data_IF_702005443577
#
_entry.id   IF_702005443577
#
_cell.length_a   1.000
_cell.length_b   1.000
_cell.length_c   1.000
_cell.angle_alpha   90.00
_cell.angle_beta   90.00
_cell.angle_gamma   90.00
#
_symmetry.space_group_name_H-M   'P 1'
#
loop_
_entity.id
_entity.type
_entity.pdbx_description
1 polymer ?
#
# COMPACT_ATOMS: atom_id res chain seq x y z
N UNK A 1 -17.00 -2.82 7.71
CA UNK A 1 -16.22 -3.80 7.35
C UNK A 1 -15.75 -3.21 5.97
N UNK A 2 -14.78 -2.29 5.57
CA UNK A 2 -14.57 -2.48 4.30
C UNK A 2 -14.53 -3.62 3.65
N UNK A 3 -14.37 -3.25 2.52
CA UNK A 3 -14.69 -5.27 1.25
C UNK A 3 -13.39 -4.20 0.48
N UNK A 4 -12.25 -5.16 0.54
CA UNK A 4 -11.46 -5.30 -0.68
C UNK A 4 -11.70 -4.67 -1.30
N UNK A 5 -10.97 -3.30 -2.32
CA UNK A 5 -10.94 -2.61 -4.18
C UNK A 5 -12.15 -1.92 -3.65
N UNK A 6 -13.19 -1.85 -3.18
CA UNK A 6 -14.49 -1.12 -3.39
C UNK A 6 -14.09 0.78 -2.70
N UNK A 7 -14.06 1.58 -3.56
CA UNK A 7 -13.91 2.73 -3.38
C UNK A 7 -14.98 3.29 -2.21
N UNK A 8 -15.43 2.75 -2.01
CA UNK A 8 -16.72 2.57 -1.07
C UNK A 8 -17.79 1.78 -0.31
N UNK A 9 -18.13 1.92 1.03
CA UNK A 9 -18.79 0.60 1.63
C UNK A 9 -20.11 0.32 1.44
N UNK A 10 -20.54 -0.65 0.98
CA UNK A 10 -21.50 -1.47 0.35
C UNK A 10 -23.07 -1.13 1.12
N UNK A 11 -23.93 -0.39 1.13
CA UNK A 11 -25.26 -0.60 2.14
C UNK A 11 -26.32 -1.21 1.39
N UNK A 12 -26.62 -2.61 2.32
CA UNK A 12 -27.42 -3.00 1.91
C UNK A 12 -28.86 -3.22 2.43
N UNK A 13 -30.17 -2.79 2.03
CA UNK A 13 -31.55 -2.73 2.56
C UNK A 13 -32.18 -4.08 2.89
N UNK A 14 -32.43 -3.88 4.11
CA UNK A 14 -33.19 -5.28 4.93
C UNK A 14 -34.82 -5.19 4.97
N UNK A 15 -35.34 -3.96 4.57
CA UNK A 15 -36.77 -3.66 4.81
C UNK A 15 -37.52 -3.71 3.81
N UNK A 16 -38.56 -4.45 4.67
CA UNK A 16 -40.17 -4.64 3.18
C UNK A 16 -40.85 -3.70 3.96
N UNK A 17 -41.18 -2.17 3.52
CA UNK A 17 -42.47 -1.94 3.71
C UNK A 17 -42.37 -0.67 2.31
N UNK A 18 -43.84 -0.34 1.81
CA UNK A 18 -43.71 0.62 0.79
C UNK A 18 -43.53 2.22 0.54
N UNK A 19 -43.19 2.07 -0.44
CA UNK A 19 -43.66 2.21 -1.61
C UNK A 19 -42.16 1.80 -2.75
N UNK A 20 -41.03 1.07 -2.04
CA UNK A 20 -39.89 0.70 -2.95
C UNK A 20 -39.53 -0.58 -2.16
N UNK A 21 -39.81 -1.79 -2.94
CA UNK A 21 -38.92 -2.97 -2.42
C UNK A 21 -37.20 -2.95 -2.39
N UNK A 22 -37.32 -3.43 -1.07
CA UNK A 22 -35.50 -3.59 -0.97
C UNK A 22 -34.73 -4.35 -1.81
N UNK A 23 -35.52 -4.90 -2.46
CA UNK A 23 -34.70 -5.80 -4.39
C UNK A 23 -34.53 -4.53 -4.92
N UNK A 24 -35.70 -3.88 -4.89
CA UNK A 24 -35.36 -2.64 -6.82
C UNK A 24 -34.11 -1.42 -5.84
N UNK A 25 -34.21 -1.49 -4.77
CA UNK A 25 -33.08 -0.54 -4.12
C UNK A 25 -31.36 -1.18 -4.19
N UNK A 26 -31.47 -2.52 -3.72
CA UNK A 26 -30.32 -3.08 -3.86
C UNK A 26 -29.66 -3.45 -5.37
N UNK A 27 -30.71 -3.68 -6.50
CA UNK A 27 -30.84 -3.58 -7.92
C UNK A 27 -29.70 -2.10 -7.94
N UNK A 28 -30.64 -0.97 -7.66
CA UNK A 28 -29.89 0.48 -7.86
C UNK A 28 -28.42 0.57 -7.30
N UNK A 29 -28.72 0.41 -6.39
CA UNK A 29 -26.76 0.02 -5.54
C UNK A 29 -26.10 -0.68 -6.46
N UNK A 30 -26.07 -1.54 -6.35
CA UNK A 30 -25.25 -2.62 -7.57
C UNK A 30 -25.34 -1.73 -8.83
N UNK A 31 -26.15 -1.11 -9.78
CA UNK A 31 -25.77 -0.68 -10.68
C UNK A 31 -25.21 1.16 -10.50
N UNK A 32 -25.20 1.06 -9.15
CA UNK A 32 -24.08 2.59 -8.89
C UNK A 32 -22.52 2.03 -8.93
N UNK A 33 -22.84 0.71 -8.35
CA UNK A 33 -21.60 0.17 -7.97
C UNK A 33 -20.56 -0.08 -9.43
N UNK A 34 -21.43 -0.70 -10.34
CA UNK A 34 -21.07 -0.87 -11.27
C UNK A 34 -20.38 0.36 -12.76
N UNK A 35 -20.90 1.44 -12.35
CA UNK A 35 -21.05 2.08 -12.91
C UNK A 35 -19.41 3.28 -11.72
N UNK A 36 -19.42 3.07 -11.03
CA UNK A 36 -18.29 3.73 -10.54
C UNK A 36 -16.92 2.89 -10.31
N UNK A 37 -17.20 1.58 -10.28
CA UNK A 37 -15.95 1.12 -10.96
C UNK A 37 -15.51 0.97 -12.46
N UNK A 38 -16.67 1.14 -13.39
CA UNK A 38 -16.44 1.62 -14.43
C UNK A 38 -15.52 2.71 -14.88
N UNK A 39 -15.90 3.87 -14.10
CA UNK A 39 -14.97 5.28 -14.26
C UNK A 39 -14.15 5.06 -13.53
N UNK A 40 -13.57 4.10 -12.35
CA UNK A 40 -12.28 4.20 -11.76
C UNK A 40 -11.62 3.15 -13.00
N UNK A 41 -11.89 2.19 -13.62
CA UNK A 41 -11.25 1.97 -14.35
C UNK A 41 -10.97 2.35 -15.64
N UNK A 42 -11.36 3.20 -16.33
CA UNK A 42 -11.81 4.43 -17.42
C UNK A 42 -10.57 5.50 -16.88
N UNK A 43 -11.05 5.84 -16.13
CA UNK A 43 -9.76 7.10 -15.18
C UNK A 43 -7.96 6.69 -14.88
N UNK A 44 -8.00 5.08 -14.79
CA UNK A 44 -6.80 4.22 -14.96
C UNK A 44 -6.27 4.10 -15.92
N UNK A 45 -7.29 4.11 -16.84
CA UNK A 45 -6.86 3.86 -18.48
C UNK A 45 -6.24 4.91 -18.74
N UNK A 46 -6.67 5.87 -18.47
CA UNK A 46 -6.70 7.24 -18.99
C UNK A 46 -5.16 7.63 -18.62
N UNK A 47 -4.83 7.09 -17.24
CA UNK A 47 -3.36 7.48 -16.94
C UNK A 47 -1.94 6.52 -16.80
N UNK A 48 -2.84 5.19 -17.73
CA UNK A 48 -1.96 4.49 -18.39
C UNK A 48 -2.00 3.46 -18.23
N UNK A 49 -3.13 2.94 -17.63
CA UNK A 49 -3.65 1.52 -17.06
C UNK A 49 -3.04 0.24 -16.55
N UNK A 50 -1.53 0.97 -16.16
CA UNK A 50 -0.99 0.32 -15.06
C UNK A 50 -0.73 0.54 -13.73
N UNK A 51 -0.23 -0.42 -12.95
CA UNK A 51 -0.37 0.00 -11.08
C UNK A 51 1.29 0.70 -11.23
N UNK A 52 1.36 1.95 -10.19
CA UNK A 52 2.38 2.77 -10.06
C UNK A 52 1.65 4.41 -9.32
N UNK A 53 2.34 4.61 -8.98
CA UNK A 53 2.67 6.19 -8.53
C UNK A 53 2.47 7.19 -8.90
N UNK A 54 1.64 8.34 -8.43
CA UNK A 54 1.23 9.39 -9.49
C UNK A 54 2.59 10.51 -9.14
N UNK A 55 3.12 10.71 -10.03
CA UNK A 55 4.07 11.78 -9.82
C UNK A 55 3.62 13.22 -9.29
N UNK A 56 4.96 13.87 -8.26
CA UNK A 56 4.71 15.45 -8.33
C UNK A 56 2.77 15.37 -7.72
N UNK A 57 2.12 14.68 -6.90
CA UNK A 57 1.27 14.70 -6.64
C UNK A 57 1.35 15.28 -5.17
N UNK A 58 2.01 14.78 -4.44
CA UNK A 58 2.44 15.32 -3.11
C UNK A 58 4.01 15.83 -2.99
N UNK A 59 4.01 16.26 -1.85
CA UNK A 59 5.70 16.43 -2.24
C UNK A 59 6.77 15.11 -1.28
N UNK A 60 6.05 14.00 -1.36
CA UNK A 60 6.52 12.35 -1.26
C UNK A 60 6.42 11.52 -2.50
N UNK A 61 4.76 11.68 -2.50
CA UNK A 61 4.18 10.31 -3.40
C UNK A 61 4.12 9.41 -2.50
N UNK A 62 4.23 8.80 -1.41
CA UNK A 62 4.59 7.70 -1.49
C UNK A 62 6.09 7.35 -1.02
N UNK A 63 6.95 8.25 -0.65
CA UNK A 63 7.92 7.43 -0.50
C UNK A 63 8.27 7.28 0.68
N UNK A 64 9.34 6.10 0.97
CA UNK A 64 9.35 5.78 2.28
C UNK A 64 10.71 6.03 2.71
N UNK A 65 10.54 6.45 4.02
CA UNK A 65 12.28 7.93 4.44
C UNK A 65 11.90 7.19 5.70
N UNK A 66 13.30 6.74 6.13
CA UNK A 66 14.09 6.94 7.86
C UNK A 66 13.22 7.52 9.07
N UNK A 67 12.71 7.39 9.83
CA UNK A 67 12.40 8.10 11.37
C UNK A 67 13.63 8.60 12.16
N UNK A 68 12.86 9.30 13.08
CA UNK A 68 14.91 9.78 13.55
C UNK A 68 15.60 9.28 14.43
N UNK A 69 16.49 8.90 14.07
CA UNK A 69 17.30 7.60 14.89
C UNK A 69 17.93 7.81 16.13
N UNK A 70 18.06 6.67 17.32
CA UNK A 70 17.77 5.33 16.88
C UNK A 70 16.54 4.88 17.16
N UNK A 71 15.81 4.41 15.83
CA UNK A 71 14.42 4.02 15.40
C UNK A 71 14.74 3.12 14.58
N UNK A 72 14.14 1.25 14.70
CA UNK A 72 13.58 0.51 14.27
C UNK A 72 12.07 0.65 13.16
N UNK A 73 11.80 1.85 12.68
CA UNK A 73 10.66 1.89 11.86
C UNK A 73 11.46 2.90 10.75
N UNK A 74 10.27 2.95 10.07
CA UNK A 74 10.48 3.82 8.44
C UNK A 74 9.13 3.95 8.57
N UNK A 75 8.98 5.38 8.17
CA UNK A 75 7.75 5.85 7.61
C UNK A 75 7.61 6.32 6.24
N UNK A 76 5.97 6.28 5.41
CA UNK A 76 5.71 6.35 4.07
C UNK A 76 5.03 7.80 3.94
N UNK A 77 5.68 8.64 3.76
CA UNK A 77 5.03 9.95 3.09
C UNK A 77 3.88 9.74 2.39
N UNK A 78 2.76 10.60 2.60
CA UNK A 78 1.06 10.59 1.70
C UNK A 78 1.65 10.87 0.41
N UNK A 79 0.42 10.10 -0.25
CA UNK A 79 0.59 10.13 -1.52
C UNK A 79 -1.12 9.16 -2.65
N UNK A 80 -0.68 9.30 -4.02
CA UNK A 80 -1.93 8.75 -4.65
C UNK A 80 -0.84 7.45 -5.76
N UNK A 81 -1.53 6.86 -5.78
CA UNK A 81 -1.19 5.39 -6.64
C UNK A 81 -2.44 4.95 -7.00
N UNK A 82 -2.35 4.09 -8.58
CA UNK A 82 -2.77 2.96 -8.99
C UNK A 82 -2.72 2.09 -8.48
N UNK A 83 -3.22 0.72 -7.92
CA UNK A 83 -3.56 -0.45 -7.43
C UNK A 83 -4.25 -1.06 -8.15
N UNK A 84 -4.14 -2.29 -8.82
CA UNK A 84 -5.02 -2.82 -9.70
C UNK A 84 -5.90 -2.40 -10.38
N UNK A 85 -6.03 -0.96 -10.89
CA UNK A 85 -6.99 -0.18 -11.87
C UNK A 85 -7.45 1.14 -10.62
N UNK A 86 -7.01 0.72 -9.50
CA UNK A 86 -8.14 0.96 -8.07
C UNK A 86 -7.72 2.72 -7.97
N UNK A 87 -7.97 4.11 -7.65
CA UNK A 87 -7.11 4.73 -6.86
C UNK A 87 -6.74 4.71 -5.36
N UNK A 88 -5.52 4.88 -5.17
CA UNK A 88 -5.60 4.66 -3.91
C UNK A 88 -4.34 5.52 -3.28
N UNK A 89 -5.12 6.21 -2.26
CA UNK A 89 -4.78 7.29 -1.27
C UNK A 89 -3.92 7.19 -0.12
N UNK A 90 -2.94 7.32 0.20
CA UNK A 90 -2.82 7.67 1.43
C UNK A 90 -2.88 9.00 2.00
N UNK A 91 -3.77 9.69 2.98
CA UNK A 91 -3.83 11.10 3.09
C UNK A 91 -2.71 11.25 4.38
N UNK A 92 -1.73 11.06 4.85
CA UNK A 92 -1.32 11.35 6.11
C UNK A 92 0.12 10.52 5.91
N UNK A 93 1.26 11.20 7.01
CA UNK A 93 2.50 10.34 6.59
C UNK A 93 2.01 9.18 7.85
N UNK A 94 2.45 7.61 7.49
CA UNK A 94 2.27 6.61 7.81
C UNK A 94 3.36 6.10 8.35
N UNK A 95 3.72 5.44 10.29
CA UNK A 95 4.22 4.79 10.72
C UNK A 95 4.20 3.19 10.06
N UNK A 96 5.35 2.88 9.92
CA UNK A 96 5.05 1.21 9.74
C UNK A 96 5.49 0.75 11.38
N UNK A 97 5.13 -0.31 11.23
CA UNK A 97 5.11 -0.94 12.89
C UNK A 97 6.78 -1.44 12.87
N UNK A 98 7.27 -1.41 14.38
CA UNK A 98 8.10 -1.65 14.58
C UNK A 98 8.73 -2.85 13.96
N UNK A 99 10.11 -2.84 13.19
CA UNK A 99 10.62 -3.94 12.23
C UNK A 99 11.47 -4.80 13.06
N UNK A 100 11.52 -6.14 13.30
CA UNK A 100 12.19 -6.88 14.24
C UNK A 100 14.09 -6.87 13.72
N UNK A 101 14.86 -6.73 14.02
CA UNK A 101 16.30 -7.19 13.56
C UNK A 101 16.43 -8.56 12.91
N UNK A 102 16.57 -8.92 11.84
CA UNK A 102 17.17 -10.15 12.02
C UNK A 102 18.13 -10.96 12.70
N UNK A 103 18.21 -12.21 13.17
CA UNK A 103 18.92 -12.86 14.36
C UNK A 103 20.64 -13.18 13.87
N UNK A 104 20.33 -13.36 12.90
CA UNK A 104 21.65 -14.43 12.42
C UNK A 104 22.16 -13.80 11.05
N UNK A 105 21.22 -13.84 9.83
CA UNK A 105 21.34 -13.34 8.37
C UNK A 105 21.00 -12.31 8.08
N UNK A 106 21.40 -11.68 6.99
CA UNK A 106 20.95 -10.84 6.63
C UNK A 106 19.35 -11.17 5.80
N UNK A 107 18.53 -10.16 6.02
CA UNK A 107 17.37 -9.83 5.74
C UNK A 107 16.71 -8.77 4.53
N UNK A 108 15.90 -8.98 3.58
CA UNK A 108 15.17 -7.91 2.55
C UNK A 108 13.48 -8.37 3.26
N UNK A 109 13.24 -7.25 3.49
CA UNK A 109 11.64 -6.79 3.63
C UNK A 109 11.16 -5.74 2.65
N UNK A 110 9.96 -5.95 2.34
CA UNK A 110 8.98 -5.21 1.13
C UNK A 110 8.35 -4.39 1.79
N UNK A 111 8.42 -3.04 1.62
CA UNK A 111 7.11 -2.04 1.53
C UNK A 111 5.93 -2.30 1.00
N UNK A 112 4.91 -2.25 1.05
CA UNK A 112 3.79 -2.24 0.20
C UNK A 112 2.82 -1.32 0.69
N UNK A 113 2.44 -0.85 -0.43
CA UNK A 113 0.90 0.06 -0.38
C UNK A 113 -0.08 -1.42 -0.78
N UNK A 114 -1.08 -1.51 0.13
CA UNK A 114 -2.34 -2.37 0.35
C UNK A 114 -3.91 -2.01 0.15
N UNK A 115 -4.76 -2.41 -1.09
CA UNK A 115 -5.78 -2.05 -1.29
C UNK A 115 -6.66 -2.43 0.09
N UNK A 116 -6.11 -3.73 0.95
CA UNK A 116 -7.38 -4.50 1.42
C UNK A 116 -7.68 -3.66 2.42
N UNK A 117 -6.89 -2.34 3.40
CA UNK A 117 -7.15 -1.98 4.24
C UNK A 117 -6.76 -0.54 4.21
N UNK A 118 -6.45 -0.20 3.01
CA UNK A 118 -6.08 1.00 2.43
C UNK A 118 -4.71 1.51 3.58
N UNK A 119 -3.84 0.50 3.61
CA UNK A 119 -2.54 1.36 4.46
C UNK A 119 -1.38 0.55 3.63
N UNK A 120 -0.33 1.26 4.83
CA UNK A 120 1.57 0.54 3.89
C UNK A 120 1.55 -0.56 4.80
N UNK A 121 2.21 -1.50 4.92
CA UNK A 121 2.17 -2.55 5.60
C UNK A 121 4.03 -3.08 4.96
N UNK A 122 4.51 -3.97 5.97
CA UNK A 122 5.62 -4.17 5.45
C UNK A 122 5.51 -5.95 5.27
N UNK A 123 5.67 -6.44 4.54
CA UNK A 123 6.32 -8.12 4.00
C UNK A 123 7.54 -8.25 4.64
N UNK A 124 7.54 -9.11 5.47
CA UNK A 124 8.65 -9.87 6.08
C UNK A 124 9.48 -10.66 5.13
N UNK A 125 10.81 -10.93 5.32
CA UNK A 125 11.42 -11.64 3.66
C UNK A 125 12.02 -12.35 5.16
N UNK A 126 13.02 -13.49 4.41
CA UNK A 126 13.45 -15.03 5.05
C UNK A 126 14.92 -14.45 5.13
N UNK A 127 15.64 -14.91 6.55
CA UNK A 127 17.06 -14.53 6.45
C UNK A 127 17.91 -15.73 5.72
N UNK A 128 19.11 -15.06 5.02
CA UNK A 128 19.44 -15.82 4.08
C UNK A 128 21.28 -15.32 4.16
N UNK A 129 21.92 -15.96 4.08
CA UNK A 129 23.34 -15.25 3.06
C UNK A 129 23.41 -14.17 2.22
N UNK A 130 22.51 -14.98 1.23
CA UNK A 130 22.30 -14.34 0.18
C UNK A 130 20.89 -13.63 0.12
N UNK A 131 20.16 -12.46 0.54
CA UNK A 131 18.43 -12.25 0.97
C UNK A 131 18.13 -11.95 -0.22
N UNK A 132 16.98 -12.43 -0.51
CA UNK A 132 15.74 -12.21 -1.20
C UNK A 132 14.81 -11.37 -0.88
N UNK A 133 14.07 -10.74 -1.76
CA UNK A 133 12.78 -9.61 -1.81
C UNK A 133 11.88 -10.43 -1.99
N UNK A 134 10.47 -10.57 -1.08
CA UNK A 134 9.35 -11.01 -1.21
C UNK A 134 8.57 -10.74 -2.29
N UNK A 135 7.60 -11.37 -2.59
CA UNK A 135 7.36 -11.67 -3.90
C UNK A 135 5.92 -9.90 -3.70
N UNK A 136 5.55 -8.66 -4.65
CA UNK A 136 4.57 -8.18 -4.61
C UNK A 136 3.17 -9.02 -3.84
N UNK A 137 2.62 -8.90 -3.02
CA UNK A 137 1.14 -9.50 -2.77
C UNK A 137 0.20 -8.94 -3.87
N UNK A 138 -0.66 -9.27 -4.08
CA UNK A 138 -1.99 -9.25 -5.01
C UNK A 138 -2.76 -8.28 -4.80
N UNK A 139 -2.92 -7.30 -5.28
CA UNK A 139 -3.83 -6.07 -5.35
C UNK A 139 -2.76 -5.03 -3.87
N UNK A 140 -1.44 -5.07 -4.16
CA UNK A 140 -0.26 -3.95 -3.39
C UNK A 140 0.61 -3.35 -4.28
N UNK A 141 1.42 -2.30 -4.32
CA UNK A 141 2.26 -1.85 -4.84
C UNK A 141 3.41 -1.82 -4.20
N UNK A 142 4.57 -2.36 -4.89
CA UNK A 142 5.79 -2.34 -4.00
C UNK A 142 6.53 -1.13 -3.68
N UNK A 143 6.42 -0.25 -3.03
CA UNK A 143 7.10 0.92 -2.64
C UNK A 143 8.37 1.10 -2.44
N UNK A 144 9.06 0.19 -1.14
CA UNK A 144 10.08 -0.03 -0.92
C UNK A 144 11.07 -0.94 0.01
N UNK A 145 12.34 -1.56 -0.45
CA UNK A 145 12.97 -2.87 0.08
C UNK A 145 13.85 -2.17 0.86
N UNK A 146 13.50 -3.05 1.80
CA UNK A 146 14.19 -2.14 3.39
C UNK A 146 15.44 -3.69 3.44
N UNK A 147 16.46 -3.57 3.71
CA UNK A 147 17.94 -4.21 3.84
C UNK A 147 18.21 -4.00 5.21
N UNK A 148 17.97 -5.29 5.70
CA UNK A 148 18.07 -5.52 7.46
C UNK A 148 19.35 -6.35 7.68
N UNK A 149 20.16 -5.88 8.73
CA UNK A 149 21.53 -6.55 9.38
C UNK A 149 21.35 -6.92 10.23
N UNK A 150 21.36 -7.93 11.02
CA UNK A 150 21.87 -8.57 12.23
C UNK A 150 22.70 -7.11 13.40
N UNK A 151 21.70 -7.15 14.61
CA UNK A 151 22.30 -6.10 15.46
C UNK A 151 22.06 -4.37 14.98
N UNK A 152 21.70 -4.34 13.84
CA UNK A 152 20.92 -3.05 13.36
C UNK A 152 20.35 -2.60 14.97
N UNK A 153 20.51 -1.08 14.75
CA UNK A 153 19.40 -0.32 15.59
C UNK A 153 18.72 0.82 15.09
N UNK A 154 18.96 1.02 14.18
CA UNK A 154 18.18 1.84 12.59
C UNK A 154 18.24 1.43 11.60
N UNK A 155 17.07 2.48 10.53
CA UNK A 155 16.80 2.11 9.40
C UNK A 155 16.70 3.55 8.48
N UNK A 156 18.17 3.24 7.87
CA UNK A 156 18.30 4.69 7.49
C UNK A 156 18.41 4.61 5.58
N UNK A 157 18.19 6.32 5.03
CA UNK A 157 17.79 6.25 3.79
C UNK A 157 19.15 5.95 3.15
N UNK A 158 20.64 5.85 3.34
CA UNK A 158 21.55 5.43 2.61
C UNK A 158 22.23 4.21 3.66
N UNK A 159 22.67 3.56 2.96
CA UNK A 159 23.73 2.43 3.08
C UNK A 159 25.24 2.64 4.16
N UNK A 160 25.20 2.80 5.52
CA UNK A 160 26.06 3.26 6.15
C UNK A 160 27.07 2.33 6.89
N UNK A 161 27.29 0.56 5.83
CA UNK A 161 27.38 -0.23 6.59
C UNK A 161 27.17 -1.21 7.33
N UNK A 162 26.38 -0.55 8.32
CA UNK A 162 25.57 -1.02 9.74
C UNK A 162 24.94 -1.83 10.69
N UNK A 163 23.28 -0.50 9.62
CA UNK A 163 22.38 -0.16 10.22
C UNK A 163 21.55 -1.06 8.67
N UNK A 164 20.30 -0.90 8.83
CA UNK A 164 19.22 -1.23 7.74
C UNK A 164 19.01 0.23 7.10
N UNK A 165 18.99 -0.16 5.56
CA UNK A 165 19.06 0.97 4.60
C UNK A 165 17.40 0.44 3.83
N UNK A 166 17.18 1.95 3.50
CA UNK A 166 15.65 2.11 2.38
C UNK A 166 16.22 2.00 1.08
N UNK A 167 15.76 1.19 0.07
CA UNK A 167 16.10 1.21 -0.93
C UNK A 167 14.46 1.11 -1.87
N UNK A 168 14.14 2.50 -2.59
CA UNK A 168 13.17 2.99 -3.60
C UNK A 168 13.14 1.94 -4.69
N UNK A 169 11.84 1.34 -4.85
CA UNK A 169 11.68 0.41 -6.19
C UNK A 169 10.21 0.93 -6.53
N UNK A 170 9.60 2.24 -6.08
CA UNK A 170 8.26 2.81 -6.52
C UNK A 170 8.24 2.49 -8.26
N UNK A 171 7.03 1.95 -8.64
CA UNK A 171 6.64 2.37 -10.08
C UNK A 171 5.71 3.36 -10.39
N UNK A 172 6.28 4.03 -11.43
CA UNK A 172 5.02 5.86 -11.38
C UNK A 172 4.57 5.37 -12.80
N UNK A 173 3.27 5.92 -12.92
CA UNK A 173 2.92 6.44 -13.97
C UNK A 173 3.32 7.70 -14.55
#
# INVERSE_FOLDING_TARGET
MAIKGKGYTKTSWSFEERPVPSAKLNTWDDRIELALELVHNLLSLAWGGGDGVIRKATTGDLAVVETPSPSLTAQVSPGYAFIARYPFRLDAPYNLPAITPPALLPRIDLVVARLENWDASVVTGTEASSPVAPNTPAGSLALARLFLRPGMTSIKNVNDGINGYIVDVRTYL
#
